data_IF_520240170067
#
_entry.id   IF_520240170067
#
_cell.length_a   1.000
_cell.length_b   1.000
_cell.length_c   1.000
_cell.angle_alpha   90.00
_cell.angle_beta   90.00
_cell.angle_gamma   90.00
#
_symmetry.space_group_name_H-M   'P 1'
#
loop_
_entity.id
_entity.type
_entity.pdbx_description
1 polymer ?
#
# COMPACT_ATOMS: atom_id res chain seq x y z
N UNK A 1 10.19 35.58 -35.58
CA UNK A 1 10.98 34.89 -34.76
C UNK A 1 11.62 34.13 -33.98
N UNK A 2 11.41 32.69 -35.12
CA UNK A 2 12.84 31.61 -34.28
C UNK A 2 13.82 31.95 -33.29
N UNK A 3 13.65 32.09 -31.89
CA UNK A 3 14.60 32.13 -31.31
C UNK A 3 15.47 30.50 -31.54
N UNK A 4 16.72 30.63 -32.16
CA UNK A 4 17.43 29.41 -32.74
C UNK A 4 18.63 29.67 -31.43
N UNK A 5 19.01 28.49 -30.71
CA UNK A 5 20.03 28.43 -29.92
C UNK A 5 20.94 29.49 -30.07
N UNK A 6 21.26 29.79 -31.12
CA UNK A 6 22.27 30.52 -32.28
C UNK A 6 22.23 31.87 -30.72
N UNK A 7 20.79 32.18 -30.74
CA UNK A 7 20.44 34.12 -30.06
C UNK A 7 21.45 33.99 -28.57
N UNK A 8 20.95 32.73 -27.76
CA UNK A 8 21.35 32.42 -26.39
C UNK A 8 22.22 32.55 -26.54
N UNK A 9 23.28 31.95 -27.68
CA UNK A 9 24.98 32.48 -27.29
C UNK A 9 25.29 33.41 -27.65
N UNK A 10 24.65 34.29 -28.09
CA UNK A 10 25.01 35.52 -28.52
C UNK A 10 24.91 36.34 -26.92
N UNK A 11 23.36 36.30 -26.68
CA UNK A 11 22.79 36.59 -25.21
C UNK A 11 24.00 36.41 -24.01
N UNK A 12 24.38 35.29 -24.01
CA UNK A 12 25.46 34.90 -22.91
C UNK A 12 26.67 35.56 -23.17
N UNK A 13 27.18 35.53 -24.32
CA UNK A 13 28.21 36.36 -25.02
C UNK A 13 28.27 37.93 -24.81
N UNK A 14 27.18 38.46 -24.63
CA UNK A 14 26.70 39.71 -24.53
C UNK A 14 26.89 39.82 -22.89
N UNK A 15 26.22 39.01 -22.56
CA UNK A 15 26.58 39.26 -20.63
C UNK A 15 27.63 38.70 -20.06
N UNK A 16 28.79 38.45 -20.91
CA UNK A 16 30.12 37.63 -20.35
C UNK A 16 31.09 39.20 -20.90
N UNK A 17 30.32 39.82 -21.98
CA UNK A 17 31.19 41.18 -22.12
C UNK A 17 30.77 42.42 -21.43
N UNK A 18 29.26 42.27 -21.13
CA UNK A 18 28.76 43.09 -20.00
C UNK A 18 29.29 43.07 -18.72
N UNK A 19 29.37 41.83 -18.71
CA UNK A 19 30.13 41.41 -17.28
C UNK A 19 32.09 42.07 -16.85
N UNK A 20 32.68 41.95 -18.21
CA UNK A 20 33.52 42.22 -18.21
C UNK A 20 34.21 43.13 -18.38
N UNK A 21 33.00 44.64 -18.75
CA UNK A 21 33.21 45.60 -19.30
C UNK A 21 32.74 47.11 -18.77
N UNK A 22 31.71 46.79 -17.99
CA UNK A 22 30.69 48.03 -17.60
C UNK A 22 29.59 47.58 -16.18
N UNK A 23 29.70 48.32 -15.51
CA UNK A 23 28.94 48.38 -14.62
C UNK A 23 27.65 47.60 -14.46
N UNK A 24 27.03 47.53 -13.54
CA UNK A 24 25.90 46.94 -12.92
C UNK A 24 24.49 47.44 -13.72
N UNK A 25 24.34 48.47 -14.40
CA UNK A 25 23.39 49.18 -15.44
C UNK A 25 22.68 48.79 -16.33
N UNK A 26 23.90 47.89 -17.22
CA UNK A 26 23.32 47.05 -18.46
C UNK A 26 23.11 45.78 -18.15
N UNK A 27 23.39 44.91 -16.87
CA UNK A 27 22.72 43.90 -16.30
C UNK A 27 21.51 44.06 -15.92
N UNK A 28 21.13 44.82 -15.35
CA UNK A 28 19.84 45.48 -15.15
C UNK A 28 18.45 45.51 -16.33
N UNK A 29 19.11 46.56 -17.78
CA UNK A 29 18.13 46.49 -18.26
C UNK A 29 17.98 45.19 -19.29
N UNK A 30 19.44 44.39 -19.17
CA UNK A 30 19.54 42.74 -20.19
C UNK A 30 18.36 41.93 -19.39
N UNK A 31 18.17 42.08 -18.12
CA UNK A 31 17.40 41.03 -17.52
C UNK A 31 16.07 41.73 -17.67
N UNK A 32 16.03 43.26 -17.59
CA UNK A 32 14.23 43.66 -18.09
C UNK A 32 14.12 43.58 -19.10
N UNK A 33 14.63 43.39 -20.18
CA UNK A 33 14.15 42.91 -21.76
C UNK A 33 14.04 41.28 -21.66
N UNK A 34 14.82 40.67 -21.02
CA UNK A 34 14.52 39.03 -20.88
C UNK A 34 13.42 38.49 -20.14
N UNK A 35 13.07 39.41 -18.99
CA UNK A 35 12.00 38.83 -17.98
C UNK A 35 10.62 39.64 -18.88
N UNK A 36 10.56 40.78 -19.77
CA UNK A 36 9.58 41.00 -20.61
C UNK A 36 9.18 39.95 -21.39
N UNK A 37 10.10 39.07 -22.16
CA UNK A 37 9.85 38.38 -23.48
C UNK A 37 9.49 36.85 -23.01
N UNK A 38 9.65 36.47 -21.81
CA UNK A 38 9.49 35.48 -21.10
C UNK A 38 7.91 35.35 -20.57
N UNK A 39 7.79 36.59 -19.93
CA UNK A 39 6.55 36.70 -19.42
C UNK A 39 4.98 36.73 -20.46
N UNK A 40 4.87 36.60 -21.50
CA UNK A 40 4.07 37.52 -23.10
C UNK A 40 4.02 35.84 -24.13
N UNK A 41 4.73 34.67 -23.31
CA UNK A 41 4.48 33.36 -24.24
C UNK A 41 4.25 31.85 -23.07
N UNK A 42 3.62 31.19 -23.70
CA UNK A 42 3.76 29.91 -23.19
C UNK A 42 4.77 29.31 -22.63
N UNK A 43 5.33 29.07 -23.92
CA UNK A 43 7.13 28.29 -24.18
C UNK A 43 8.02 29.22 -22.94
N UNK A 44 7.79 30.73 -23.29
CA UNK A 44 8.42 31.48 -22.39
C UNK A 44 8.60 31.40 -20.89
N UNK A 45 7.45 30.50 -20.41
CA UNK A 45 7.04 30.29 -18.91
C UNK A 45 7.96 29.15 -18.61
N UNK A 46 7.77 28.39 -19.79
CA UNK A 46 8.22 27.02 -18.69
C UNK A 46 10.12 27.19 -18.79
N UNK A 47 10.39 28.53 -20.06
CA UNK A 47 11.37 27.93 -20.31
C UNK A 47 12.21 29.20 -19.76
N UNK A 48 11.33 30.51 -18.61
CA UNK A 48 11.60 31.17 -17.31
C UNK A 48 12.24 30.88 -16.61
N UNK A 49 10.98 29.62 -15.84
CA UNK A 49 12.05 28.89 -14.87
C UNK A 49 12.66 28.21 -14.80
N UNK A 50 13.22 27.65 -16.03
CA UNK A 50 14.83 27.11 -16.12
C UNK A 50 15.57 27.76 -15.94
N UNK A 51 15.44 29.23 -16.43
CA UNK A 51 16.38 30.59 -16.56
C UNK A 51 16.36 30.78 -15.33
N UNK A 52 15.55 31.47 -14.52
CA UNK A 52 15.56 31.93 -13.14
C UNK A 52 16.21 30.65 -12.23
N UNK A 53 16.16 29.56 -12.43
CA UNK A 53 17.27 28.83 -11.69
C UNK A 53 18.86 28.99 -12.14
N UNK A 54 19.20 29.10 -13.16
CA UNK A 54 20.25 28.96 -13.83
C UNK A 54 20.44 30.63 -13.63
N UNK A 55 19.96 32.07 -13.27
CA UNK A 55 20.18 33.09 -12.85
C UNK A 55 20.71 33.39 -11.46
N UNK A 56 19.45 32.42 -10.83
CA UNK A 56 19.95 32.45 -9.49
C UNK A 56 21.01 32.45 -9.16
N UNK A 57 21.34 30.79 -9.73
CA UNK A 57 22.95 30.48 -9.77
C UNK A 57 24.07 31.58 -9.99
N UNK A 58 24.14 32.51 -10.85
CA UNK A 58 25.04 32.90 -11.43
C UNK A 58 25.27 34.39 -10.55
N UNK A 59 23.76 34.12 -10.04
CA UNK A 59 23.76 36.09 -9.04
C UNK A 59 24.53 35.48 -7.96
N UNK A 60 24.46 34.36 -7.13
CA UNK A 60 24.67 33.93 -6.04
C UNK A 60 26.40 33.75 -6.20
N UNK A 61 27.22 33.74 -7.39
CA UNK A 61 28.22 33.35 -7.59
C UNK A 61 29.19 34.68 -7.54
N UNK A 62 28.25 35.67 -8.03
CA UNK A 62 28.74 36.97 -8.10
C UNK A 62 28.45 37.73 -6.79
N UNK A 63 27.56 37.35 -5.72
CA UNK A 63 27.55 37.98 -4.33
C UNK A 63 28.71 37.09 -3.82
N UNK A 64 29.28 35.84 -3.99
CA UNK A 64 29.85 35.52 -2.98
C UNK A 64 31.71 36.22 -3.38
N UNK A 65 31.53 36.57 -5.04
CA UNK A 65 32.92 37.18 -5.21
C UNK A 65 32.92 38.67 -5.03
N UNK A 66 31.32 39.32 -4.34
CA UNK A 66 31.50 40.76 -4.21
C UNK A 66 31.68 41.03 -2.86
N UNK A 67 31.51 39.73 -2.26
CA UNK A 67 32.07 39.92 -1.07
C UNK A 67 34.05 39.66 -0.40
N UNK A 68 34.30 38.76 -1.53
CA UNK A 68 35.88 38.51 -1.75
C UNK A 68 36.36 40.07 -2.06
N UNK A 69 35.67 40.96 -3.08
CA UNK A 69 36.60 42.32 -3.61
C UNK A 69 36.44 43.12 -2.36
N UNK A 70 35.32 42.83 -1.17
CA UNK A 70 35.26 43.85 0.09
C UNK A 70 36.83 43.51 0.88
N UNK A 71 36.79 41.88 1.06
CA UNK A 71 38.01 41.65 1.75
C UNK A 71 39.66 42.48 0.65
N UNK A 72 39.70 42.31 -0.18
CA UNK A 72 40.75 42.80 -1.09
C UNK A 72 40.68 44.38 -1.16
N UNK A 73 39.36 44.87 -0.90
CA UNK A 73 39.52 46.41 -0.76
C UNK A 73 40.09 46.93 0.70
N UNK A 74 39.94 46.01 1.91
CA UNK A 74 40.25 46.21 3.11
C UNK A 74 41.62 46.02 3.13
N UNK A 75 42.27 44.77 2.71
CA UNK A 75 43.94 44.88 2.57
C UNK A 75 44.29 45.84 1.76
N UNK A 76 43.76 45.93 0.68
CA UNK A 76 44.15 47.43 -0.07
C UNK A 76 44.53 49.13 0.73
N UNK A 77 42.84 49.60 1.49
CA UNK A 77 43.28 50.14 2.58
C UNK A 77 44.19 50.07 4.21
N UNK A 78 44.57 48.58 4.42
CA UNK A 78 45.22 48.70 5.11
C UNK A 78 46.56 48.71 4.56
N UNK A 79 47.44 48.48 3.87
CA UNK A 79 48.52 48.59 3.16
C UNK A 79 49.26 46.99 3.12
N UNK A 80 48.01 46.35 2.89
CA UNK A 80 48.53 45.05 2.59
C UNK A 80 48.58 44.58 0.83
N UNK A 81 49.43 45.47 0.20
CA UNK A 81 48.95 45.27 -1.14
C UNK A 81 49.15 43.87 -1.74
N UNK A 82 50.13 42.94 -1.28
CA UNK A 82 50.62 41.36 -1.71
C UNK A 82 49.41 40.56 -1.67
N UNK A 83 48.81 41.03 -0.75
CA UNK A 83 47.44 40.33 0.02
C UNK A 83 46.25 40.36 -1.03
N UNK A 84 45.89 41.98 -0.77
CA UNK A 84 44.84 41.94 -1.79
C UNK A 84 45.37 41.71 -3.33
N UNK A 85 46.19 41.73 -3.99
CA UNK A 85 46.67 41.27 -5.21
C UNK A 85 46.71 39.98 -5.67
N UNK A 86 47.03 39.08 -4.65
CA UNK A 86 46.62 37.78 -4.27
C UNK A 86 44.83 37.18 -4.65
N UNK A 87 44.09 38.26 -2.97
CA UNK A 87 42.57 37.70 -3.33
C UNK A 87 42.40 38.60 -4.26
N UNK A 88 42.54 39.59 -5.72
CA UNK A 88 41.85 40.29 -6.86
C UNK A 88 42.18 39.10 -7.92
N UNK A 89 43.55 38.43 -7.57
CA UNK A 89 43.67 37.52 -8.90
C UNK A 89 42.86 35.99 -8.27
N UNK A 90 42.78 36.05 -7.14
CA UNK A 90 41.80 34.51 -6.47
C UNK A 90 40.11 35.07 -6.94
N UNK A 91 40.01 35.96 -7.34
CA UNK A 91 38.28 36.86 -7.03
C UNK A 91 38.16 36.10 -8.73
N UNK A 92 38.92 36.55 -9.32
CA UNK A 92 38.49 36.23 -11.09
C UNK A 92 38.87 35.03 -11.65
N UNK A 93 39.75 34.58 -10.74
CA UNK A 93 40.02 32.84 -11.36
C UNK A 93 39.30 31.78 -11.31
N UNK A 94 38.98 31.33 -12.06
CA UNK A 94 38.23 30.02 -12.22
C UNK A 94 36.17 30.73 -12.33
N UNK A 95 36.32 31.87 -12.09
CA UNK A 95 34.56 32.56 -12.37
C UNK A 95 33.79 32.20 -13.21
N UNK A 96 34.49 31.99 -14.83
CA UNK A 96 33.43 31.24 -15.98
C UNK A 96 33.26 30.16 -15.83
N UNK A 97 34.13 29.44 -14.58
CA UNK A 97 34.10 27.91 -15.11
C UNK A 97 32.87 27.52 -14.04
N UNK A 98 32.81 28.42 -12.43
CA UNK A 98 32.11 28.39 -11.58
C UNK A 98 30.68 28.77 -12.25
N UNK A 99 30.43 30.04 -12.66
CA UNK A 99 29.23 30.13 -13.21
C UNK A 99 28.39 28.58 -14.73
N UNK A 100 29.51 28.68 -15.25
CA UNK A 100 28.68 27.05 -16.38
C UNK A 100 28.43 26.06 -15.55
N UNK A 101 29.00 25.57 -14.87
CA UNK A 101 28.74 24.60 -13.91
C UNK A 101 28.03 24.40 -13.29
N UNK A 102 27.64 25.67 -12.00
CA UNK A 102 26.59 26.04 -11.76
C UNK A 102 24.99 25.89 -12.54
N UNK A 103 25.11 27.15 -13.25
CA UNK A 103 24.43 27.26 -14.41
C UNK A 103 23.79 25.72 -15.04
N UNK A 104 25.00 24.79 -15.34
CA UNK A 104 24.63 23.58 -16.39
C UNK A 104 23.28 22.73 -14.72
N UNK A 105 23.85 22.66 -14.08
CA UNK A 105 23.23 21.75 -12.68
C UNK A 105 22.10 22.62 -12.12
N UNK A 106 21.71 24.08 -12.53
CA UNK A 106 20.06 24.22 -11.98
C UNK A 106 19.36 24.44 -13.21
N UNK A 107 20.04 24.20 -14.63
CA UNK A 107 19.24 23.89 -15.51
C UNK A 107 18.70 22.59 -15.55
N UNK A 108 20.15 20.91 -15.74
CA UNK A 108 19.62 19.64 -15.29
C UNK A 108 18.33 19.79 -14.04
N UNK A 109 18.59 20.61 -12.95
CA UNK A 109 17.51 20.68 -11.68
C UNK A 109 15.91 20.95 -12.34
N UNK A 110 16.22 22.11 -13.36
CA UNK A 110 14.92 22.42 -13.82
C UNK A 110 13.89 21.27 -14.76
N UNK A 111 14.77 20.81 -15.42
CA UNK A 111 14.59 20.11 -16.36
C UNK A 111 14.15 18.55 -15.85
N UNK A 112 14.67 18.00 -14.75
CA UNK A 112 14.15 17.05 -13.60
C UNK A 112 12.91 17.70 -13.19
N UNK A 113 12.31 18.49 -12.87
CA UNK A 113 11.22 18.75 -12.23
C UNK A 113 9.78 19.24 -13.16
N UNK A 114 10.11 19.95 -14.25
CA UNK A 114 9.30 19.72 -15.31
C UNK A 114 8.99 18.42 -16.04
N UNK A 115 10.01 17.74 -15.98
CA UNK A 115 9.90 15.91 -15.63
C UNK A 115 8.62 15.48 -14.76
N UNK A 116 8.76 15.67 -13.70
CA UNK A 116 8.25 15.42 -12.44
C UNK A 116 6.80 16.38 -12.70
N UNK A 117 6.46 17.28 -12.88
CA UNK A 117 5.64 18.27 -13.17
C UNK A 117 4.50 17.59 -14.57
N UNK A 118 5.14 17.15 -15.64
CA UNK A 118 4.54 16.53 -16.47
C UNK A 118 3.89 15.23 -16.24
N UNK A 119 4.61 14.07 -15.40
CA UNK A 119 3.70 12.87 -14.59
C UNK A 119 3.30 13.31 -13.70
N UNK A 120 3.08 14.13 -13.17
CA UNK A 120 2.10 14.68 -12.30
C UNK A 120 1.02 15.23 -12.76
N UNK A 121 0.95 16.12 -14.03
CA UNK A 121 -0.36 16.26 -14.81
C UNK A 121 -1.01 14.82 -15.63
N UNK A 122 0.07 13.92 -16.25
CA UNK A 122 -0.68 12.73 -16.62
C UNK A 122 -1.36 11.46 -15.22
N UNK A 123 -0.69 11.31 -14.20
CA UNK A 123 -1.14 10.99 -13.12
C UNK A 123 -2.39 11.80 -12.83
N UNK A 124 -2.74 12.93 -12.62
CA UNK A 124 -3.81 13.18 -12.10
C UNK A 124 -4.96 12.89 -13.09
N UNK A 125 -4.66 13.27 -14.46
CA UNK A 125 -5.81 12.78 -15.31
C UNK A 125 -5.83 10.86 -15.31
N UNK A 126 -5.07 10.15 -15.07
CA UNK A 126 -5.29 8.69 -15.23
C UNK A 126 -6.22 8.44 -13.82
N UNK A 127 -5.66 9.12 -12.94
CA UNK A 127 -6.67 8.88 -11.14
C UNK A 127 -7.76 8.96 -11.50
N UNK A 128 -8.68 9.92 -12.15
CA UNK A 128 -9.88 10.18 -12.59
C UNK A 128 -10.88 8.90 -12.58
N UNK A 129 -9.62 8.18 -13.98
CA UNK A 129 -10.51 6.76 -14.49
C UNK A 129 -10.24 6.07 -13.36
N UNK A 130 -9.08 5.50 -12.62
CA UNK A 130 -8.63 4.48 -12.44
C UNK A 130 -9.45 4.84 -10.94
N UNK A 131 -10.09 6.17 -10.41
CA UNK A 131 -11.13 5.97 -9.45
C UNK A 131 -12.31 5.41 -9.49
N UNK A 132 -13.24 5.73 -10.46
CA UNK A 132 -14.42 4.95 -10.97
C UNK A 132 -14.00 3.86 -11.25
N UNK A 133 -12.54 2.79 -12.01
CA UNK A 133 -12.99 1.38 -11.77
C UNK A 133 -12.53 0.82 -10.00
N UNK A 134 -11.91 1.15 -9.08
CA UNK A 134 -11.89 1.09 -7.76
C UNK A 134 -13.26 1.02 -7.07
N UNK A 135 -13.98 2.41 -7.60
CA UNK A 135 -15.25 2.17 -7.20
C UNK A 135 -16.21 1.33 -7.16
N UNK A 136 -15.97 1.08 -8.63
CA UNK A 136 -16.63 -0.10 -9.11
C UNK A 136 -16.42 -1.95 -8.59
N UNK A 137 -15.14 -1.85 -8.34
CA UNK A 137 -14.59 -3.31 -7.48
C UNK A 137 -15.18 -3.16 -6.41
N UNK A 138 -14.61 -2.12 -5.65
CA UNK A 138 -15.64 -2.16 -4.33
C UNK A 138 -16.99 -2.51 -4.21
N UNK A 139 -17.57 -1.72 -4.99
CA UNK A 139 -19.40 -2.39 -4.79
C UNK A 139 -19.28 -4.02 -5.00
N UNK A 140 -18.11 -4.48 -5.83
CA UNK A 140 -18.61 -5.73 -6.32
C UNK A 140 -18.19 -6.72 -5.23
N UNK A 141 -17.36 -5.70 -4.64
CA UNK A 141 -16.84 -6.59 -3.07
C UNK A 141 -17.71 -6.84 -1.89
N UNK A 142 -18.57 -5.60 -2.51
CA UNK A 142 -19.57 -5.52 -1.01
C UNK A 142 -21.00 -6.38 -1.39
N UNK A 143 -20.97 -6.96 -3.06
CA UNK A 143 -22.23 -7.20 -3.61
C UNK A 143 -22.42 -8.55 -3.18
N UNK A 144 -23.34 -8.95 -2.23
CA UNK A 144 -23.42 -10.15 -1.32
C UNK A 144 -23.99 -11.02 -2.56
N UNK A 145 -24.42 -10.79 -3.85
CA UNK A 145 -24.91 -11.60 -4.29
C UNK A 145 -24.10 -12.73 -5.38
N UNK A 146 -23.11 -11.89 -4.95
CA UNK A 146 -21.61 -12.57 -6.41
C UNK A 146 -21.33 -13.39 -5.07
N UNK A 147 -20.35 -14.17 -5.66
CA UNK A 147 -19.72 -15.41 -4.79
C UNK A 147 -18.37 -14.91 -3.94
N UNK A 148 -18.30 -15.64 -3.08
CA UNK A 148 -17.62 -15.28 -1.86
C UNK A 148 -16.13 -15.06 -2.94
N UNK A 149 -15.68 -15.83 -3.85
CA UNK A 149 -14.15 -15.98 -4.49
C UNK A 149 -14.42 -14.67 -5.68
N UNK A 150 -15.64 -14.10 -6.10
CA UNK A 150 -15.85 -12.60 -6.80
C UNK A 150 -15.28 -11.92 -6.36
N UNK A 151 -16.41 -11.60 -4.95
CA UNK A 151 -15.76 -10.75 -4.04
C UNK A 151 -14.38 -10.28 -3.48
N UNK A 152 -13.82 -11.37 -3.64
CA UNK A 152 -12.18 -11.34 -3.28
C UNK A 152 -11.37 -10.84 -3.78
N UNK A 153 -11.65 -11.74 -5.58
CA UNK A 153 -10.82 -11.11 -6.46
C UNK A 153 -11.72 -9.78 -7.07
N UNK A 154 -12.69 -8.65 -6.80
CA UNK A 154 -12.98 -7.77 -6.55
C UNK A 154 -12.09 -6.68 -5.60
N UNK A 155 -12.36 -7.00 -4.13
CA UNK A 155 -11.32 -6.63 -3.38
C UNK A 155 -9.69 -6.40 -3.61
N UNK A 156 -9.23 -7.78 -4.21
CA UNK A 156 -7.84 -7.56 -4.41
C UNK A 156 -7.12 -6.61 -5.44
N UNK A 157 -7.98 -6.70 -6.77
CA UNK A 157 -7.81 -5.75 -7.55
C UNK A 157 -7.69 -4.31 -7.40
N UNK A 158 -8.91 -3.84 -6.47
CA UNK A 158 -9.26 -2.51 -5.71
C UNK A 158 -8.30 -1.74 -5.11
N UNK A 159 -7.89 -3.15 -4.41
CA UNK A 159 -6.32 -3.10 -3.41
C UNK A 159 -5.01 -2.62 -4.13
N UNK A 160 -4.87 -3.43 -4.93
CA UNK A 160 -3.83 -3.47 -6.33
C UNK A 160 -3.42 -1.90 -6.87
N UNK A 161 -5.10 -1.33 -7.06
CA UNK A 161 -4.78 -0.30 -8.10
C UNK A 161 -4.57 0.97 -7.37
N UNK A 162 -5.43 1.03 -5.79
CA UNK A 162 -4.88 1.85 -4.86
C UNK A 162 -3.87 2.12 -4.12
N UNK A 163 -3.09 0.97 -4.00
CA UNK A 163 -1.75 0.60 -3.84
C UNK A 163 -0.77 1.18 -4.76
N UNK A 164 -1.14 1.17 -6.50
CA UNK A 164 -0.25 1.26 -7.68
C UNK A 164 -0.36 3.03 -7.30
N UNK A 165 -1.34 4.01 -7.42
CA UNK A 165 -1.90 5.19 -7.19
C UNK A 165 -0.90 5.70 -6.25
N UNK A 166 -1.27 5.43 -5.44
CA UNK A 166 -0.28 5.79 -4.08
C UNK A 166 1.15 6.21 -3.86
N UNK A 167 1.60 4.41 -4.78
CA UNK A 167 2.90 4.42 -4.75
C UNK A 167 3.83 5.34 -5.66
N UNK A 168 2.94 5.34 -6.65
CA UNK A 168 3.48 6.60 -7.99
C UNK A 168 3.67 8.27 -7.38
N UNK A 169 2.48 8.53 -6.43
CA UNK A 169 2.56 9.80 -6.04
C UNK A 169 3.35 10.12 -4.71
N UNK A 170 3.99 8.93 -4.09
CA UNK A 170 4.83 8.69 -3.15
C UNK A 170 6.05 9.23 -3.47
N UNK A 171 6.33 8.69 -5.30
CA UNK A 171 7.76 8.07 -5.96
C UNK A 171 7.80 9.52 -6.30
N UNK A 172 6.63 10.31 -6.77
CA UNK A 172 6.95 11.32 -7.33
C UNK A 172 6.89 12.76 -6.11
N UNK A 173 6.64 12.33 -5.28
CA UNK A 173 7.25 13.38 -4.15
C UNK A 173 8.18 13.67 -3.63
N UNK A 174 8.43 11.91 -3.32
CA UNK A 174 10.17 12.04 -3.07
C UNK A 174 10.87 12.95 -4.39
N UNK A 175 10.79 12.22 -5.19
CA UNK A 175 11.52 12.72 -6.65
C UNK A 175 11.74 14.35 -6.58
N UNK A 176 10.79 15.15 -5.77
CA UNK A 176 10.53 16.60 -6.05
C UNK A 176 10.67 17.04 -4.91
N UNK A 177 11.14 16.12 -4.01
CA UNK A 177 11.97 16.76 -2.46
C UNK A 177 13.59 16.79 -2.80
N UNK A 178 13.45 15.18 -3.87
CA UNK A 178 15.14 15.30 -3.95
C UNK A 178 15.44 16.40 -4.99
N UNK A 179 14.99 17.09 -5.61
CA UNK A 179 15.27 17.74 -6.62
C UNK A 179 15.60 19.17 -6.30
N UNK A 180 14.00 19.49 -4.96
CA UNK A 180 14.53 20.64 -4.10
C UNK A 180 16.06 20.79 -3.39
N UNK A 181 16.41 19.49 -2.96
CA UNK A 181 17.50 18.96 -2.39
C UNK A 181 18.59 19.88 -3.08
N UNK A 182 18.69 19.62 -4.54
CA UNK A 182 19.69 19.87 -5.60
C UNK A 182 20.25 18.44 -6.47
N UNK A 183 19.16 17.50 -5.84
CA UNK A 183 19.53 15.87 -6.71
C UNK A 183 18.53 16.06 -8.00
N UNK A 184 19.39 15.35 -9.10
CA UNK A 184 18.71 14.96 -10.10
C UNK A 184 17.77 13.56 -10.43
N UNK A 185 18.51 13.02 -8.91
CA UNK A 185 17.89 11.97 -9.16
C UNK A 185 17.08 11.43 -7.67
N UNK A 186 16.41 10.49 -7.19
CA UNK A 186 16.04 10.15 -5.72
C UNK A 186 17.48 8.89 -5.39
N UNK A 187 18.74 9.83 -4.79
CA UNK A 187 19.86 9.01 -4.25
C UNK A 187 19.24 8.50 -2.85
N UNK A 188 20.34 7.66 -2.15
CA UNK A 188 20.52 6.74 -1.08
C UNK A 188 20.93 8.78 0.09
N UNK A 189 21.49 9.20 -0.28
CA UNK A 189 21.64 10.48 0.71
C UNK A 189 20.33 10.97 0.64
N UNK A 190 19.81 11.46 -0.53
CA UNK A 190 18.22 12.61 -0.66
C UNK A 190 17.22 11.64 0.28
N UNK A 191 17.35 9.98 -0.09
CA UNK A 191 16.03 9.37 0.59
C UNK A 191 16.68 9.81 2.54
N UNK A 192 17.59 9.81 2.74
CA UNK A 192 18.07 9.94 4.03
C UNK A 192 17.88 11.37 5.06
N UNK A 193 18.26 11.93 3.63
CA UNK A 193 17.67 13.39 4.27
C UNK A 193 16.39 13.92 4.51
N UNK A 194 15.77 13.07 3.41
CA UNK A 194 14.36 12.89 3.70
C UNK A 194 13.35 12.38 4.68
N UNK A 195 14.05 11.67 5.03
CA UNK A 195 13.68 10.24 6.66
C UNK A 195 14.16 11.37 7.55
N UNK A 196 15.06 11.92 7.77
CA UNK A 196 15.41 12.91 8.52
C UNK A 196 14.95 14.20 8.84
N UNK A 197 13.89 14.72 7.96
CA UNK A 197 13.36 15.86 8.15
C UNK A 197 12.21 15.66 8.41
N UNK A 198 11.45 13.97 8.19
CA UNK A 198 10.03 13.24 8.29
C UNK A 198 10.46 13.28 9.96
N UNK A 199 11.44 12.77 10.38
CA UNK A 199 11.40 12.81 11.40
C UNK A 199 11.93 13.70 12.95
N UNK A 200 12.35 14.58 12.44
CA UNK A 200 12.84 15.67 12.84
C UNK A 200 13.72 16.15 13.41
N UNK A 201 14.57 15.10 12.45
CA UNK A 201 15.98 15.34 12.81
C UNK A 201 16.82 16.66 12.52
N UNK A 202 16.32 16.91 11.75
CA UNK A 202 17.16 18.12 11.07
C UNK A 202 15.56 18.88 10.34
N UNK A 203 15.73 20.56 9.82
CA UNK A 203 15.30 21.29 9.73
C UNK A 203 14.81 21.08 8.03
N UNK A 204 14.53 22.10 7.48
CA UNK A 204 14.41 22.33 5.97
C UNK A 204 15.45 22.85 5.80
N UNK A 205 16.28 24.51 6.48
CA UNK A 205 16.94 24.91 6.31
C UNK A 205 18.42 24.62 6.08
N UNK A 206 18.12 23.20 7.55
CA UNK A 206 19.69 22.34 7.57
C UNK A 206 19.84 21.37 6.20
N UNK A 207 18.33 20.99 6.27
CA UNK A 207 18.71 20.00 4.67
C UNK A 207 19.70 20.61 3.34
N UNK A 208 19.29 21.83 3.64
CA UNK A 208 19.30 22.54 1.98
C UNK A 208 20.84 22.99 2.33
N UNK A 209 21.14 23.28 3.46
CA UNK A 209 22.43 23.87 4.07
C UNK A 209 23.76 22.86 3.73
N UNK A 210 23.24 21.76 3.86
CA UNK A 210 24.44 20.37 3.54
C UNK A 210 24.32 20.19 2.11
N UNK A 211 23.96 20.95 0.76
CA UNK A 211 23.92 20.99 -0.44
C UNK A 211 24.59 21.66 -0.74
N UNK A 212 25.10 22.97 0.11
CA UNK A 212 25.87 24.28 -0.57
C UNK A 212 25.12 25.14 -0.85
N UNK A 213 23.88 25.22 -0.91
CA UNK A 213 23.11 26.02 -1.51
C UNK A 213 22.89 27.33 -0.22
N UNK A 214 23.87 28.66 -0.92
CA UNK A 214 23.87 29.55 0.32
C UNK A 214 23.16 30.57 0.31
N UNK A 215 21.89 30.04 0.11
CA UNK A 215 20.60 31.44 0.30
C UNK A 215 19.48 30.65 -0.44
N UNK A 216 18.81 30.18 0.86
CA UNK A 216 17.40 29.48 0.47
C UNK A 216 16.35 30.64 0.80
N UNK A 217 15.29 30.97 -0.08
CA UNK A 217 14.67 31.95 0.55
C UNK A 217 13.71 31.35 1.34
N UNK A 218 13.01 32.38 2.29
CA UNK A 218 11.63 31.70 3.19
C UNK A 218 10.54 30.07 2.37
N UNK A 219 10.36 31.27 1.18
CA UNK A 219 9.57 30.37 0.48
C UNK A 219 9.75 29.05 -0.35
N UNK A 220 10.95 29.35 -0.66
CA UNK A 220 11.28 27.61 -1.08
C UNK A 220 11.51 26.78 0.40
N UNK A 221 12.19 26.96 1.59
CA UNK A 221 11.66 26.68 2.87
C UNK A 221 10.49 26.01 3.16
N UNK A 222 9.31 27.07 2.97
CA UNK A 222 7.94 26.76 3.18
C UNK A 222 7.60 25.56 2.69
N UNK A 223 8.12 25.64 0.90
CA UNK A 223 7.85 24.46 -0.22
C UNK A 223 8.49 23.36 0.12
N UNK A 224 9.37 23.70 0.73
CA UNK A 224 9.93 22.02 1.00
C UNK A 224 9.45 21.21 2.45
N UNK A 225 9.17 22.44 3.04
CA UNK A 225 8.34 21.37 4.21
C UNK A 225 6.62 21.05 4.11
N UNK A 226 6.53 21.97 2.92
CA UNK A 226 5.05 21.54 2.57
C UNK A 226 4.66 19.66 1.77
N UNK A 227 5.92 19.65 0.75
CA UNK A 227 6.36 18.84 0.34
C UNK A 227 6.80 17.60 1.47
N UNK A 228 7.09 17.55 1.94
CA UNK A 228 7.58 16.72 3.32
C UNK A 228 6.49 15.87 3.98
N UNK A 229 5.36 17.15 4.39
CA UNK A 229 4.67 16.97 5.20
C UNK A 229 3.72 16.02 4.38
N UNK A 230 3.28 16.40 3.38
CA UNK A 230 2.62 15.70 2.18
C UNK A 230 2.62 14.28 1.66
N UNK A 231 4.47 13.88 1.44
CA UNK A 231 5.12 12.76 1.62
C UNK A 231 4.62 11.71 2.63
N UNK A 232 4.51 12.31 4.43
CA UNK A 232 4.52 12.08 5.51
C UNK A 232 2.75 10.95 5.91
N UNK A 233 1.98 12.23 5.09
CA UNK A 233 0.49 12.12 4.59
C UNK A 233 0.43 10.97 3.44
N UNK A 234 0.60 10.83 2.48
CA UNK A 234 0.90 10.05 1.63
C UNK A 234 1.08 8.20 2.15
N UNK A 235 2.77 8.31 2.91
CA UNK A 235 2.59 7.03 3.37
C UNK A 235 1.74 6.69 4.72
N UNK A 236 1.50 7.89 5.61
CA UNK A 236 0.24 7.43 6.48
C UNK A 236 -1.11 7.21 5.93
N UNK A 237 -1.39 7.46 4.60
CA UNK A 237 -2.50 7.32 3.94
C UNK A 237 -2.66 5.78 3.29
N UNK A 238 -1.27 5.33 2.93
CA UNK A 238 -0.38 4.18 2.36
C UNK A 238 -1.08 2.90 3.49
N UNK A 239 -0.44 3.10 4.78
CA UNK A 239 -0.61 2.24 5.66
C UNK A 239 -1.83 1.55 5.92
N UNK A 240 -2.92 2.96 6.53
CA UNK A 240 -4.49 3.04 6.82
C UNK A 240 -4.67 2.28 5.63
N UNK A 241 -4.83 2.84 4.63
CA UNK A 241 -5.66 1.60 3.11
C UNK A 241 -5.02 0.32 3.38
N UNK A 242 -4.32 -0.38 3.45
CA UNK A 242 -3.51 -1.51 3.59
C UNK A 242 -4.14 -1.96 4.88
N UNK A 243 -4.14 -1.63 5.93
CA UNK A 243 -5.01 -1.82 6.82
C UNK A 243 -6.62 -2.06 6.61
N UNK A 244 -7.16 -0.96 5.86
CA UNK A 244 -8.47 -1.34 5.70
C UNK A 244 -9.33 -2.33 4.59
N UNK A 245 -8.22 -2.64 3.51
CA UNK A 245 -8.07 -3.77 2.46
C UNK A 245 -8.09 -5.19 3.28
N UNK A 246 -6.98 -5.36 4.11
CA UNK A 246 -6.60 -6.04 4.96
C UNK A 246 -8.01 -6.68 5.70
N UNK A 247 -8.42 -5.66 6.37
CA UNK A 247 -9.73 -6.23 6.84
C UNK A 247 -11.13 -6.53 6.43
N UNK A 248 -11.26 -5.58 4.98
CA UNK A 248 -12.39 -6.00 4.54
C UNK A 248 -12.24 -7.46 3.79
N UNK A 249 -11.04 -7.75 3.40
CA UNK A 249 -10.84 -9.01 2.75
C UNK A 249 -10.95 -10.08 3.72
N UNK A 250 -10.64 -9.99 4.86
CA UNK A 250 -10.63 -11.13 6.17
C UNK A 250 -12.35 -10.77 6.57
N UNK A 251 -12.93 -9.69 6.39
CA UNK A 251 -14.41 -10.05 6.46
C UNK A 251 -15.13 -10.69 5.45
N UNK A 252 -15.16 -10.71 4.13
CA UNK A 252 -15.79 -11.55 3.13
C UNK A 252 -15.09 -12.92 3.21
N UNK A 253 -13.65 -13.23 3.92
CA UNK A 253 -13.54 -14.84 3.82
C UNK A 253 -14.57 -15.17 5.37
N UNK A 254 -14.21 -14.41 6.27
CA UNK A 254 -15.60 -15.19 7.64
C UNK A 254 -16.60 -15.53 6.97
N UNK A 255 -17.37 -14.31 6.27
CA UNK A 255 -18.55 -14.40 5.89
C UNK A 255 -18.23 -15.40 4.92
N UNK A 256 -17.34 -15.66 4.03
CA UNK A 256 -17.73 -16.99 3.21
C UNK A 256 -17.97 -18.24 4.47
N UNK A 257 -16.83 -18.47 5.10
CA UNK A 257 -16.52 -19.35 5.91
C UNK A 257 -18.20 -20.03 6.56
N UNK A 258 -18.79 -18.61 7.66
CA UNK A 258 -20.09 -18.92 7.91
C UNK A 258 -21.25 -19.67 6.92
N UNK A 259 -21.45 -18.70 6.48
CA UNK A 259 -22.55 -19.51 4.71
C UNK A 259 -21.83 -21.08 4.28
N UNK A 260 -20.55 -20.95 4.30
CA UNK A 260 -20.21 -22.42 3.89
C UNK A 260 -20.66 -23.75 5.51
N UNK A 261 -20.72 -22.73 6.21
CA UNK A 261 -20.58 -23.69 7.71
C UNK A 261 -21.87 -23.88 7.82
N UNK A 262 -22.94 -22.88 7.68
CA UNK A 262 -24.89 -23.10 7.53
C UNK A 262 -25.18 -23.77 6.39
N UNK A 263 -24.24 -23.64 5.18
CA UNK A 263 -24.91 -24.92 4.07
C UNK A 263 -25.11 -26.30 4.11
N UNK A 264 -23.36 -26.17 5.17
CA UNK A 264 -23.35 -27.65 5.53
C UNK A 264 -24.44 -28.39 6.46
N UNK A 265 -24.49 -27.41 7.35
CA UNK A 265 -25.24 -27.63 8.43
C UNK A 265 -27.00 -27.88 7.91
N UNK A 266 -27.53 -26.80 7.20
CA UNK A 266 -28.37 -27.51 6.62
C UNK A 266 -28.95 -29.00 5.68
N UNK A 267 -27.88 -29.05 4.89
CA UNK A 267 -27.30 -30.25 4.31
C UNK A 267 -27.35 -31.33 5.24
N UNK A 268 -26.73 -31.46 6.38
CA UNK A 268 -26.88 -32.35 7.16
C UNK A 268 -28.10 -32.70 7.78
N UNK A 269 -28.86 -31.20 7.95
CA UNK A 269 -30.33 -31.36 8.73
C UNK A 269 -31.24 -32.18 7.87
N UNK A 270 -31.03 -31.59 6.73
CA UNK A 270 -31.88 -32.01 5.11
C UNK A 270 -31.67 -34.01 4.87
N UNK A 271 -30.52 -34.26 4.81
CA UNK A 271 -30.38 -36.03 5.20
C UNK A 271 -30.78 -36.68 6.41
N UNK A 272 -30.96 -35.79 7.69
CA UNK A 272 -31.23 -36.48 8.82
C UNK A 272 -32.83 -36.23 8.63
N UNK A 273 -33.85 -35.42 8.46
CA UNK A 273 -34.98 -35.55 7.82
C UNK A 273 -35.21 -36.79 7.00
N UNK A 274 -34.78 -36.39 6.25
CA UNK A 274 -34.63 -37.82 5.07
C UNK A 274 -34.77 -39.27 5.67
N UNK A 275 -33.43 -39.41 6.82
CA UNK A 275 -32.98 -40.46 6.94
C UNK A 275 -34.99 -40.90 8.35
N UNK A 276 -34.78 -40.13 8.86
CA UNK A 276 -35.96 -39.71 10.07
C UNK A 276 -37.50 -40.42 9.27
N UNK A 277 -37.96 -39.95 7.77
CA UNK A 277 -38.80 -40.37 7.21
C UNK A 277 -38.66 -41.71 6.76
N UNK A 278 -37.21 -41.97 6.07
CA UNK A 278 -37.47 -43.43 5.89
C UNK A 278 -37.21 -44.34 7.24
N UNK A 279 -36.97 -44.18 8.08
CA UNK A 279 -37.31 -45.00 9.30
C UNK A 279 -38.67 -45.01 9.84
N UNK A 280 -39.00 -44.07 9.88
CA UNK A 280 -40.26 -44.22 9.57
C UNK A 280 -41.41 -44.97 8.99
N UNK A 281 -40.98 -45.42 7.96
CA UNK A 281 -41.65 -46.30 6.70
C UNK A 281 -41.29 -48.04 7.01
N UNK A 282 -40.53 -48.27 8.21
CA UNK A 282 -40.25 -49.57 8.11
C UNK A 282 -41.07 -50.01 9.09
N UNK A 283 -42.09 -50.99 8.38
CA UNK A 283 -43.30 -51.50 8.99
C UNK A 283 -42.69 -53.08 9.89
N UNK A 284 -41.80 -53.64 10.15
CA UNK A 284 -41.12 -54.29 11.20
C UNK A 284 -40.37 -53.65 12.26
N UNK A 285 -41.25 -53.37 13.14
CA UNK A 285 -40.98 -53.21 14.36
C UNK A 285 -39.61 -52.85 15.02
N UNK A 286 -38.79 -54.65 15.26
CA UNK A 286 -37.60 -54.94 15.34
C UNK A 286 -36.72 -54.71 14.51
N UNK A 287 -37.08 -54.26 13.32
CA UNK A 287 -36.12 -53.58 12.64
C UNK A 287 -36.22 -52.71 12.49
N UNK A 288 -37.41 -51.33 12.41
CA UNK A 288 -37.06 -50.15 13.09
C UNK A 288 -36.49 -49.77 14.72
N UNK A 289 -36.50 -50.57 15.14
CA UNK A 289 -36.29 -50.49 16.88
C UNK A 289 -34.48 -50.45 16.81
N UNK A 290 -33.64 -51.20 15.69
CA UNK A 290 -32.74 -51.68 15.54
C UNK A 290 -32.24 -50.70 14.86
N UNK A 291 -32.60 -50.15 13.73
CA UNK A 291 -32.27 -49.11 13.12
C UNK A 291 -32.37 -47.64 13.71
N UNK A 292 -33.19 -47.65 14.93
CA UNK A 292 -33.37 -46.24 15.50
C UNK A 292 -32.42 -45.75 16.61
N UNK A 293 -31.76 -46.89 17.01
CA UNK A 293 -30.43 -47.52 17.85
C UNK A 293 -29.42 -47.05 16.55
N UNK A 294 -29.67 -47.84 16.05
CA UNK A 294 -27.93 -47.39 14.75
C UNK A 294 -27.97 -46.43 14.36
N UNK A 295 -29.31 -45.38 13.96
CA UNK A 295 -29.53 -44.16 13.43
C UNK A 295 -28.79 -42.89 14.62
N UNK A 296 -29.56 -42.91 16.02
CA UNK A 296 -28.88 -42.00 17.05
C UNK A 296 -27.79 -42.25 17.45
N UNK A 297 -26.92 -43.26 17.49
CA UNK A 297 -25.69 -43.20 17.81
C UNK A 297 -25.13 -42.94 16.67
N UNK A 298 -25.04 -42.83 15.25
CA UNK A 298 -24.37 -42.52 14.48
C UNK A 298 -24.55 -41.22 14.41
N UNK A 299 -25.54 -40.60 14.76
CA UNK A 299 -25.44 -39.22 14.34
C UNK A 299 -24.44 -38.33 15.66
N UNK A 300 -24.82 -38.91 16.86
CA UNK A 300 -23.73 -38.79 18.50
C UNK A 300 -22.15 -38.57 17.69
N UNK A 301 -21.77 -39.69 17.01
CA UNK A 301 -20.73 -39.87 16.65
C UNK A 301 -20.52 -39.21 16.14
N UNK A 302 -21.05 -38.60 14.72
CA UNK A 302 -20.62 -37.77 13.73
C UNK A 302 -20.73 -36.49 13.72
N UNK A 303 -21.67 -36.00 15.00
CA UNK A 303 -21.39 -34.62 15.15
C UNK A 303 -20.30 -34.32 15.95
N UNK A 304 -19.83 -35.54 17.01
CA UNK A 304 -18.68 -35.41 17.40
C UNK A 304 -17.53 -35.53 16.66
N UNK A 305 -17.49 -35.91 15.30
CA UNK A 305 -16.35 -36.00 13.90
C UNK A 305 -16.23 -34.63 13.73
N UNK A 306 -17.48 -33.99 13.41
CA UNK A 306 -17.63 -32.92 12.53
C UNK A 306 -16.57 -31.73 13.65
N UNK A 307 -16.85 -31.60 14.90
CA UNK A 307 -16.83 -30.80 16.01
C UNK A 307 -15.03 -31.15 15.79
N UNK A 308 -14.54 -32.01 15.88
CA UNK A 308 -12.93 -32.39 15.49
C UNK A 308 -12.08 -32.34 14.42
N UNK A 309 -13.07 -32.00 13.02
CA UNK A 309 -12.91 -31.78 11.98
C UNK A 309 -12.53 -30.01 11.71
N UNK A 310 -14.25 -29.18 12.64
CA UNK A 310 -14.06 -27.53 12.33
C UNK A 310 -13.25 -26.90 13.38
N UNK A 311 -13.01 -27.51 14.41
CA UNK A 311 -12.39 -26.91 15.55
C UNK A 311 -10.99 -26.72 15.38
N UNK A 312 -10.18 -25.97 15.05
CA UNK A 312 -8.50 -26.13 14.57
C UNK A 312 -7.94 -25.91 16.03
N UNK A 313 -8.65 -25.01 17.04
CA UNK A 313 -8.04 -24.57 17.69
C UNK A 313 -8.45 -25.78 19.54
N UNK A 314 -8.62 -26.64 18.94
CA UNK A 314 -8.68 -27.94 20.04
C UNK A 314 -7.73 -28.20 20.58
N UNK A 315 -7.52 -28.29 22.19
CA UNK A 315 -6.08 -28.83 22.91
C UNK A 315 -5.89 -30.45 22.96
N UNK A 316 -4.64 -30.52 22.80
CA UNK A 316 -4.97 -31.95 22.44
C UNK A 316 -5.34 -33.18 23.63
N UNK A 317 -5.23 -32.48 24.79
CA UNK A 317 -6.55 -33.13 25.75
C UNK A 317 -8.18 -33.23 25.00
N UNK A 318 -8.54 -31.93 24.94
CA UNK A 318 -10.22 -31.86 24.52
C UNK A 318 -10.21 -33.01 23.13
N UNK A 319 -9.37 -32.86 22.21
CA UNK A 319 -9.33 -34.20 21.07
C UNK A 319 -9.27 -35.61 21.45
N UNK A 320 -8.81 -36.05 22.68
CA UNK A 320 -8.38 -37.28 23.30
C UNK A 320 -9.60 -37.07 24.29
N UNK A 321 -9.92 -36.64 24.56
CA UNK A 321 -11.08 -36.82 25.22
C UNK A 321 -12.72 -37.03 24.42
N UNK A 322 -12.38 -36.05 23.20
CA UNK A 322 -13.60 -36.63 22.48
C UNK A 322 -13.74 -37.68 21.54
N UNK A 323 -12.25 -38.69 21.50
CA UNK A 323 -11.96 -39.62 20.63
C UNK A 323 -12.41 -40.73 21.95
N UNK A 324 -12.24 -40.43 23.16
CA UNK A 324 -12.49 -41.44 23.89
C UNK A 324 -13.94 -41.51 24.27
N UNK A 325 -15.14 -40.50 23.82
CA UNK A 325 -16.54 -40.15 23.79
C UNK A 325 -16.75 -40.87 22.68
N UNK A 326 -16.30 -40.44 21.20
CA UNK A 326 -16.34 -41.78 20.33
C UNK A 326 -16.57 -42.86 20.19
N UNK A 327 -15.31 -43.73 21.06
CA UNK A 327 -14.93 -45.05 21.41
C UNK A 327 -16.08 -45.16 22.46
N UNK A 328 -16.76 -44.91 23.34
CA UNK A 328 -17.61 -45.57 24.74
C UNK A 328 -18.87 -44.99 23.72
N UNK A 329 -19.45 -44.61 23.17
CA UNK A 329 -20.57 -44.45 22.12
C UNK A 329 -20.87 -45.28 21.42
N UNK A 330 -19.22 -46.34 20.59
CA UNK A 330 -19.36 -46.89 19.73
C UNK A 330 -19.94 -48.52 20.76
N UNK A 331 -19.35 -48.34 22.01
CA UNK A 331 -19.21 -49.59 22.65
C UNK A 331 -20.53 -49.85 23.27
N UNK A 332 -21.63 -48.39 23.53
CA UNK A 332 -22.91 -48.41 23.87
C UNK A 332 -23.64 -48.55 22.70
N UNK A 333 -23.67 -48.52 21.69
CA UNK A 333 -23.98 -49.09 20.11
C UNK A 333 -24.23 -50.45 20.49
N UNK A 334 -23.35 -51.25 20.20
CA UNK A 334 -23.02 -52.50 19.92
C UNK A 334 -23.44 -52.90 21.61
N UNK A 335 -23.80 -52.82 22.74
CA UNK A 335 -24.17 -53.14 23.90
C UNK A 335 -25.84 -52.96 23.65
N UNK A 336 -26.38 -51.99 23.49
CA UNK A 336 -27.77 -51.62 23.15
C UNK A 336 -28.35 -52.75 22.31
N UNK A 337 -27.58 -53.02 20.73
CA UNK A 337 -27.97 -54.10 19.82
C UNK A 337 -27.54 -55.28 20.05
N UNK A 338 -27.11 -55.70 21.43
CA UNK A 338 -26.84 -57.06 22.10
C UNK A 338 -28.34 -57.32 22.53
N UNK A 339 -28.43 -56.28 23.78
CA UNK A 339 -29.91 -56.41 24.55
C UNK A 339 -31.17 -56.66 23.76
N UNK A 340 -31.03 -55.76 22.49
CA UNK A 340 -32.18 -56.05 21.81
C UNK A 340 -32.02 -57.02 21.00
N UNK A 341 -30.87 -57.81 20.35
CA UNK A 341 -31.12 -59.45 20.00
C UNK A 341 -31.45 -60.30 21.05
N UNK A 342 -31.38 -60.03 22.24
CA UNK A 342 -31.30 -61.30 23.28
C UNK A 342 -32.72 -61.33 24.06
N UNK A 343 -33.33 -59.91 23.99
CA UNK A 343 -34.83 -59.55 24.52
C UNK A 343 -35.47 -60.62 23.29
N UNK A 344 -35.44 -60.48 22.03
CA UNK A 344 -35.91 -60.54 20.49
C UNK A 344 -36.07 -62.28 20.84
N UNK A 345 -34.90 -63.01 21.46
CA UNK A 345 -34.73 -64.38 21.07
C UNK A 345 -35.71 -64.84 22.51
N UNK A 346 -35.33 -64.30 23.42
CA UNK A 346 -36.16 -64.24 24.92
C UNK A 346 -37.90 -65.15 24.50
N UNK A 347 -38.05 -63.24 24.32
CA UNK A 347 -39.65 -63.36 23.43
C UNK A 347 -39.83 -64.35 22.40
N UNK A 348 -39.17 -64.93 21.39
CA UNK A 348 -38.60 -66.22 20.40
C UNK A 348 -38.95 -67.36 21.55
N UNK A 349 -38.22 -67.58 21.96
CA UNK A 349 -38.58 -68.68 22.77
C UNK A 349 -39.89 -69.09 24.07
N UNK A 350 -39.58 -68.00 24.34
CA UNK A 350 -41.29 -67.74 25.63
C UNK A 350 -42.51 -68.21 24.32
N UNK A 351 -42.70 -67.35 23.26
CA UNK A 351 -43.67 -67.44 22.23
C UNK A 351 -43.34 -69.70 21.58
N UNK A 352 -42.74 -69.56 21.32
CA UNK A 352 -42.23 -71.27 21.33
C UNK A 352 -42.93 -71.87 22.37
N UNK A 353 -42.59 -72.21 23.42
CA UNK A 353 -43.16 -72.74 24.82
C UNK A 353 -44.16 -72.28 24.85
N UNK A 354 -44.74 -71.53 24.31
CA UNK A 354 -46.59 -71.02 24.75
C UNK A 354 -47.16 -72.02 23.56
N UNK A 355 -46.32 -72.06 22.51
CA UNK A 355 -47.04 -72.99 20.96
C UNK A 355 -47.00 -74.49 21.77
N UNK A 356 -46.07 -75.24 21.82
CA UNK A 356 -45.78 -76.26 22.55
C UNK A 356 -46.70 -76.87 23.62
N UNK A 357 -46.65 -75.74 24.69
CA UNK A 357 -47.51 -75.81 25.39
C UNK A 357 -48.87 -76.36 24.93
N UNK A 358 -49.54 -75.01 24.46
CA UNK A 358 -51.10 -75.23 23.84
C UNK A 358 -51.20 -76.86 22.46
N UNK A 359 -50.16 -76.92 22.20
CA UNK A 359 -49.83 -78.22 21.54
C UNK A 359 -49.94 -79.81 21.92
N UNK A 360 -49.25 -79.72 23.44
CA UNK A 360 -49.47 -80.81 24.23
C UNK A 360 -50.99 -80.48 25.12
N UNK A 361 -51.63 -79.28 25.29
CA UNK A 361 -52.80 -79.71 25.94
C UNK A 361 -54.26 -80.15 24.97
N UNK A 362 -53.45 -79.95 23.60
CA UNK A 362 -54.62 -80.06 22.62
C UNK A 362 -54.46 -81.93 22.26
N UNK A 363 -53.72 -82.49 23.08
CA UNK A 363 -53.10 -83.70 22.71
C UNK A 363 -53.35 -84.79 23.86
N UNK A 364 -53.63 -84.28 24.99
CA UNK A 364 -54.10 -84.35 25.92
C UNK A 364 -55.53 -84.70 26.16
N UNK A 365 -56.16 -83.91 25.60
CA UNK A 365 -57.93 -83.51 25.61
C UNK A 365 -58.64 -84.50 24.65
N UNK A 366 -57.86 -85.20 23.49
CA UNK A 366 -58.46 -85.71 22.65
C UNK A 366 -58.45 -87.48 22.99
#
# INVERSE_FOLDING_TARGET
>A
FSPTTTGWIKVLKLLKVALLGTGIGVLIVALGSLVSWFTKTQKGVEAANKIMGALGATVNVLIDRAGKLGSALVNLFTGNFKQAGNDAKSIFAGIGDEIVNETKQAWKLAEVLNEIDKREVMLSMSRAANRAEIEKLKKAADDQTLSTQERIKAAEKAAAMEKEDLKIQTDLAKARIANMLGYTKVTKEALKTIEDMQKGAITADEAIGKIGISESTIDDLRKLSEEVNRLSELEESSYTRQTEQQNTLNSIRQEGADKAKEAKQTELEAVRAAEDAMLALVKDKREQARKEIELNYSRQIEDLQISLKQEENLTAKAREAINAKIKALEQQKSMELSKLSDEELKKELENRLKMISLQLDSVTEG
#
